data_IF_505415645481
#
_entry.id   IF_505415645481
#
_cell.length_a   1.000
_cell.length_b   1.000
_cell.length_c   1.000
_cell.angle_alpha   90.00
_cell.angle_beta   90.00
_cell.angle_gamma   90.00
#
_symmetry.space_group_name_H-M   'P 1'
#
loop_
_entity.id
_entity.type
_entity.pdbx_description
1 polymer ?
#
# COMPACT_ATOMS: atom_id res chain seq x y z
N UNK A 1 -18.51 7.16 -1.32
CA UNK A 1 -17.30 7.46 -0.08
C UNK A 1 -15.60 6.62 -0.64
N UNK A 2 -15.26 7.20 -0.81
CA UNK A 2 -13.86 6.81 -1.33
C UNK A 2 -13.42 5.58 -0.14
N UNK A 3 -13.17 4.09 -0.59
CA UNK A 3 -12.96 3.42 0.37
C UNK A 3 -11.09 3.28 0.40
N UNK A 4 -10.94 3.65 2.01
CA UNK A 4 -9.43 3.59 1.99
C UNK A 4 -8.81 2.54 2.54
N UNK A 5 -7.98 2.17 1.34
CA UNK A 5 -7.25 0.67 1.81
C UNK A 5 -6.32 0.46 3.15
N UNK A 6 -6.59 -0.88 3.87
CA UNK A 6 -6.64 -0.71 5.08
C UNK A 6 -5.39 -1.90 4.48
N UNK A 7 -4.16 -2.06 5.17
CA UNK A 7 -3.01 -2.64 4.43
C UNK A 7 -3.44 -3.91 5.49
N UNK A 8 -2.67 -5.19 5.54
CA UNK A 8 -2.04 -6.63 6.34
C UNK A 8 -0.99 -6.93 5.38
N UNK A 9 0.14 -7.16 6.50
CA UNK A 9 1.16 -7.34 6.39
C UNK A 9 1.65 -8.70 7.22
N UNK A 10 1.90 -9.82 6.45
CA UNK A 10 2.34 -11.48 7.01
C UNK A 10 3.84 -11.42 7.08
N UNK A 11 4.92 -10.97 8.05
CA UNK A 11 5.97 -11.03 8.37
C UNK A 11 6.57 -13.00 8.38
N UNK A 12 5.92 -13.65 8.28
CA UNK A 12 5.72 -14.74 8.12
C UNK A 12 6.05 -15.65 6.03
N UNK A 13 5.43 -14.75 5.69
CA UNK A 13 5.31 -14.75 3.98
C UNK A 13 6.95 -14.89 3.54
N UNK A 14 8.11 -14.67 4.31
CA UNK A 14 8.87 -14.41 2.99
C UNK A 14 9.36 -13.32 2.31
N UNK A 15 7.98 -12.66 1.84
CA UNK A 15 7.73 -11.49 0.77
C UNK A 15 8.09 -10.62 1.93
N UNK A 16 9.20 -9.15 1.32
CA UNK A 16 9.85 -7.88 1.88
C UNK A 16 8.43 -7.23 1.85
N UNK A 17 7.81 -6.67 3.00
CA UNK A 17 7.27 -5.91 3.16
C UNK A 17 6.37 -4.75 2.39
N UNK A 18 7.31 -4.13 2.22
CA UNK A 18 7.00 -2.77 0.51
C UNK A 18 6.03 -3.66 -0.47
N UNK A 19 6.63 -4.54 -0.63
CA UNK A 19 6.14 -5.26 -1.82
C UNK A 19 4.98 -5.91 -1.57
N UNK A 20 4.54 -6.22 -0.20
CA UNK A 20 3.19 -6.69 0.29
C UNK A 20 1.99 -5.53 0.19
N UNK A 21 2.56 -3.62 0.25
CA UNK A 21 2.21 -2.95 0.27
C UNK A 21 1.58 -2.83 -1.20
N UNK A 22 2.74 -3.23 -2.25
CA UNK A 22 2.89 -2.97 -3.73
C UNK A 22 1.55 -3.67 -4.04
N UNK A 23 1.98 -5.09 -3.70
CA UNK A 23 1.02 -6.06 -4.53
C UNK A 23 -0.72 -5.76 -3.94
N UNK A 24 -1.27 -5.40 -2.56
CA UNK A 24 -2.18 -5.04 -1.99
C UNK A 24 -3.37 -3.84 -2.81
N UNK A 25 -2.19 -2.85 -3.02
CA UNK A 25 -2.62 -1.47 -3.87
C UNK A 25 -2.86 -2.24 -5.41
N UNK A 26 -2.24 -2.59 -5.96
CA UNK A 26 -2.34 -3.35 -7.76
C UNK A 26 -3.34 -4.39 -7.27
N UNK A 27 -3.91 -5.26 -6.55
CA UNK A 27 -5.11 -6.15 -6.19
C UNK A 27 -6.38 -5.26 -6.21
N UNK A 28 -6.19 -4.26 -5.19
CA UNK A 28 -7.34 -3.62 -4.95
C UNK A 28 -7.94 -2.03 -6.56
N UNK A 29 -6.89 -1.88 -7.17
CA UNK A 29 -7.00 -1.32 -8.41
C UNK A 29 -7.71 -2.25 -9.69
N UNK A 30 -6.58 -3.87 -9.35
CA UNK A 30 -7.65 -4.73 -10.29
C UNK A 30 -9.03 -5.00 -10.44
N UNK A 31 -9.23 -5.09 -9.16
CA UNK A 31 -10.84 -5.40 -7.81
C UNK A 31 -11.84 -4.26 -8.28
N UNK A 32 -11.25 -3.19 -8.86
CA UNK A 32 -11.82 -1.58 -8.75
C UNK A 32 -12.43 -1.10 -7.72
N UNK A 33 -11.57 -1.74 -6.42
CA UNK A 33 -12.07 -1.28 -5.15
C UNK A 33 -10.79 0.17 -4.63
N UNK A 34 -9.85 0.54 -5.54
CA UNK A 34 -9.39 1.46 -6.11
C UNK A 34 -9.67 2.11 -7.29
N UNK A 35 -9.33 3.27 -7.65
CA UNK A 35 -8.88 4.10 -8.80
C UNK A 35 -7.89 4.56 -8.92
N UNK A 36 -7.08 4.32 -10.43
CA UNK A 36 -5.90 5.53 -10.43
C UNK A 36 -6.25 6.71 -10.27
N UNK A 37 -5.49 7.57 -9.09
CA UNK A 37 -5.74 8.77 -8.62
C UNK A 37 -5.96 8.93 -7.54
N UNK A 38 -6.86 7.91 -7.13
CA UNK A 38 -7.72 7.87 -5.70
C UNK A 38 -5.94 7.59 -4.65
N UNK A 39 -6.25 8.47 -3.33
CA UNK A 39 -5.50 9.06 -2.74
C UNK A 39 -5.10 7.85 -1.50
N UNK A 40 -4.61 6.90 -1.57
CA UNK A 40 -3.60 5.83 -0.73
C UNK A 40 -3.47 6.87 0.60
N UNK A 41 -3.54 5.57 1.94
CA UNK A 41 -3.51 6.09 3.27
C UNK A 41 -1.99 7.04 3.31
N UNK A 42 -1.88 7.85 4.65
CA UNK A 42 -0.67 8.54 4.65
C UNK A 42 0.19 7.29 5.15
N UNK A 43 1.88 7.53 5.20
CA UNK A 43 2.99 6.61 5.51
C UNK A 43 2.74 5.96 7.21
N UNK A 44 1.49 7.60 7.52
CA UNK A 44 1.92 7.58 9.06
C UNK A 44 0.37 6.69 9.55
N UNK A 45 -0.53 6.91 8.85
CA UNK A 45 -2.08 6.17 9.31
C UNK A 45 -1.49 4.52 8.23
N UNK A 46 -0.71 3.93 7.58
CA UNK A 46 -0.15 2.60 7.69
C UNK A 46 0.24 2.22 8.68
N UNK A 47 1.50 2.80 9.01
CA UNK A 47 2.19 2.51 10.49
C UNK A 47 1.54 2.28 11.78
N UNK A 48 0.32 3.08 11.58
CA UNK A 48 -0.76 2.86 13.01
C UNK A 48 -1.41 2.11 12.97
N UNK A 49 -1.60 1.17 11.66
CA UNK A 49 -2.59 0.37 11.47
C UNK A 49 -1.48 -1.25 11.36
N UNK A 50 -0.32 -1.26 11.05
CA UNK A 50 0.39 -2.24 10.60
C UNK A 50 1.67 -2.52 11.34
N UNK A 51 2.18 -1.64 12.38
CA UNK A 51 3.48 -0.52 12.59
C UNK A 51 4.65 -1.59 11.59
N UNK A 52 4.42 -1.27 10.46
CA UNK A 52 5.33 -0.86 9.72
C UNK A 52 6.27 0.25 9.65
N UNK A 53 7.50 0.22 9.64
CA UNK A 53 8.29 1.16 9.37
C UNK A 53 7.98 2.70 8.30
N UNK A 54 7.75 3.57 8.86
CA UNK A 54 7.10 4.69 7.77
C UNK A 54 7.86 4.50 6.50
N UNK A 55 9.22 4.85 6.42
CA UNK A 55 10.20 4.69 5.27
C UNK A 55 9.89 3.43 4.41
N UNK A 56 9.17 2.16 5.29
CA UNK A 56 9.06 0.78 3.99
C UNK A 56 7.73 1.24 3.60
N UNK A 57 6.94 1.73 4.35
CA UNK A 57 5.62 2.53 3.39
C UNK A 57 5.66 3.40 2.52
N UNK A 58 6.88 4.70 2.82
CA UNK A 58 7.14 5.49 1.50
C UNK A 58 7.57 4.56 0.32
N UNK A 59 8.66 3.70 0.32
CA UNK A 59 9.29 3.02 -0.34
C UNK A 59 8.21 2.38 -1.35
N UNK A 60 6.92 1.42 -0.55
CA UNK A 60 6.25 1.51 -1.40
C UNK A 60 5.71 1.93 -2.44
N UNK A 61 5.73 3.15 -1.63
CA UNK A 61 4.45 4.51 -3.00
C UNK A 61 5.35 5.01 -3.97
N UNK A 62 6.41 5.18 -3.33
CA UNK A 62 7.88 5.29 -4.77
C UNK A 62 7.75 4.32 -5.38
N UNK A 63 7.21 3.59 -5.22
CA UNK A 63 7.47 2.29 -6.18
C UNK A 63 6.26 1.90 -7.33
N UNK A 64 5.03 2.16 -6.38
CA UNK A 64 3.12 2.70 -7.17
C UNK A 64 3.78 3.90 -8.17
N UNK A 65 4.40 5.01 -7.93
CA UNK A 65 4.35 6.21 -8.37
C UNK A 65 5.52 6.25 -9.77
N UNK A 66 6.44 5.15 -9.59
CA UNK A 66 7.52 4.63 -10.83
C UNK A 66 6.89 3.82 -11.90
N UNK A 67 5.64 3.26 -11.27
CA UNK A 67 4.67 2.26 -12.35
C UNK A 67 3.11 3.17 -12.46
N UNK A 68 3.56 4.06 -11.89
CA UNK A 68 1.92 5.27 -12.76
C UNK A 68 0.88 5.18 -11.70
N UNK A 69 0.68 3.97 -11.23
CA UNK A 69 -0.59 3.85 -10.10
C UNK A 69 -0.83 4.67 -8.76
N UNK A 70 0.41 5.63 -7.98
CA UNK A 70 -0.25 6.34 -7.29
C UNK A 70 0.57 7.75 -7.22
#
# INVERSE_FOLDING_TARGET
MKSVVVFRIDRRSGVATYLQIVRQVEQALRMGALEEGDRLPTAAQVAATTKVNPNTTLKAYRELERMGLA
#
